data_IF_169540074986
#
_entry.id   IF_169540074986
#
_cell.length_a   1.000
_cell.length_b   1.000
_cell.length_c   1.000
_cell.angle_alpha   90.00
_cell.angle_beta   90.00
_cell.angle_gamma   90.00
#
_symmetry.space_group_name_H-M   'P 1'
#
loop_
_entity.id
_entity.type
_entity.pdbx_description
1 polymer ?
#
# COMPACT_ATOMS: atom_id res chain seq x y z
N UNK A 1 8.65 -3.08 9.88
CA UNK A 1 7.78 -4.42 9.32
C UNK A 1 8.48 -3.82 7.51
N UNK A 2 8.25 -4.95 6.90
CA UNK A 2 8.37 -4.25 5.28
C UNK A 2 7.52 -3.56 4.90
N UNK A 3 7.67 -2.46 3.59
CA UNK A 3 6.39 -2.37 2.90
C UNK A 3 5.43 -3.47 2.30
N UNK A 4 5.63 -4.55 1.66
CA UNK A 4 5.14 -4.99 1.25
C UNK A 4 3.97 -6.00 2.26
N UNK A 5 4.46 -6.41 3.25
CA UNK A 5 4.06 -6.53 4.03
C UNK A 5 2.29 -5.47 4.85
N UNK A 6 3.38 -4.33 5.21
CA UNK A 6 1.93 -3.24 5.57
C UNK A 6 1.38 -2.95 4.67
N UNK A 7 1.63 -3.00 3.48
CA UNK A 7 0.40 -2.84 2.62
C UNK A 7 -0.55 -3.22 2.35
N UNK A 8 -0.22 -5.40 2.86
CA UNK A 8 -1.13 -6.26 2.64
C UNK A 8 -1.94 -6.00 3.96
N UNK A 9 -1.40 -6.18 5.50
CA UNK A 9 -1.99 -5.56 6.22
C UNK A 9 -3.48 -4.61 6.61
N UNK A 10 -3.02 -3.72 5.96
CA UNK A 10 -3.84 -2.16 5.72
C UNK A 10 -5.17 -2.67 4.55
N UNK A 11 -4.59 -3.17 3.53
CA UNK A 11 -5.58 -3.62 2.78
C UNK A 11 -6.55 -4.90 3.22
N UNK A 12 -6.14 -5.67 4.26
CA UNK A 12 -6.79 -6.59 5.04
C UNK A 12 -7.57 -6.02 5.89
N UNK A 13 -7.19 -4.84 6.35
CA UNK A 13 -7.51 -4.61 7.68
C UNK A 13 -9.02 -3.70 7.40
N UNK A 14 -8.59 -3.20 6.11
CA UNK A 14 -10.14 -2.28 5.36
C UNK A 14 -10.98 -3.59 4.41
N UNK A 15 -10.70 -4.77 4.47
CA UNK A 15 -11.59 -6.04 4.04
C UNK A 15 -11.47 -5.75 2.60
N UNK A 16 -10.63 -5.03 1.94
CA UNK A 16 -10.35 -5.17 0.64
C UNK A 16 -9.78 -6.13 -0.19
N UNK A 17 -9.80 -6.15 -1.59
CA UNK A 17 -9.22 -7.41 -2.46
C UNK A 17 -8.23 -6.75 -3.03
N UNK A 18 -7.07 -7.84 -3.34
CA UNK A 18 -6.20 -7.27 -4.38
C UNK A 18 -6.27 -6.79 -5.33
N UNK A 19 -7.91 -6.90 -5.86
CA UNK A 19 -7.94 -7.01 -7.34
C UNK A 19 -8.49 -5.46 -6.88
N UNK A 20 -9.62 -5.12 -5.66
CA UNK A 20 -9.83 -3.27 -6.01
C UNK A 20 -8.72 -2.98 -6.02
N UNK A 21 -7.87 -3.17 -5.40
CA UNK A 21 -6.29 -2.45 -4.98
C UNK A 21 -5.74 -1.99 -6.70
N UNK A 22 -5.82 -3.22 -7.04
CA UNK A 22 -4.85 -3.47 -8.37
C UNK A 22 -5.63 -2.58 -9.30
N UNK A 23 -7.10 -2.05 -9.74
CA UNK A 23 -7.76 -1.91 -10.17
C UNK A 23 -7.58 -0.46 -9.91
N UNK A 24 -7.51 0.50 -8.77
CA UNK A 24 -7.13 1.49 -8.26
C UNK A 24 -5.84 2.11 -8.99
N UNK A 25 -5.04 1.16 -8.28
CA UNK A 25 -3.69 1.28 -9.42
C UNK A 25 -3.53 1.44 -11.04
N UNK A 26 -4.14 1.15 -11.63
CA UNK A 26 -4.57 0.80 -13.15
C UNK A 26 -3.45 -0.24 -13.52
N UNK A 27 -3.51 -1.29 -12.84
CA UNK A 27 -2.36 -2.57 -12.75
C UNK A 27 -2.90 -3.85 -12.69
N UNK A 28 -2.60 -4.67 -13.56
CA UNK A 28 -3.42 -6.42 -13.44
C UNK A 28 -3.22 -6.84 -11.72
N UNK A 29 -4.01 -7.85 -11.31
CA UNK A 29 -3.86 -8.30 -10.11
C UNK A 29 -2.68 -8.69 -9.88
N UNK A 30 -2.23 -9.55 -10.78
CA UNK A 30 -1.10 -10.19 -10.53
C UNK A 30 0.36 -9.57 -10.04
N UNK A 31 -0.01 -8.30 -10.59
CA UNK A 31 1.22 -7.03 -10.55
C UNK A 31 1.15 -6.53 -8.99
N UNK A 32 0.24 -6.36 -8.63
CA UNK A 32 -0.29 -6.03 -7.29
C UNK A 32 -0.01 -7.42 -6.33
N UNK A 33 -0.24 -8.55 -6.51
CA UNK A 33 0.01 -9.79 -5.74
C UNK A 33 1.59 -10.18 -5.47
N UNK A 34 2.72 -9.38 -6.56
CA UNK A 34 3.55 -9.55 -6.39
C UNK A 34 4.43 -8.49 -5.84
N UNK A 35 3.59 -7.38 -5.66
CA UNK A 35 3.84 -6.34 -4.58
C UNK A 35 4.30 -6.81 -3.40
N UNK A 36 2.49 -7.45 -3.16
CA UNK A 36 2.70 -7.53 -1.93
C UNK A 36 3.38 -8.76 -1.06
N UNK A 37 3.79 -9.94 -2.33
CA UNK A 37 4.61 -10.92 -1.64
C UNK A 37 6.17 -10.77 -1.53
N UNK A 38 6.62 -9.61 -2.05
CA UNK A 38 7.90 -8.98 -2.46
C UNK A 38 8.67 -9.49 -3.17
N UNK A 39 7.43 -9.77 -4.49
CA UNK A 39 8.64 -10.59 -5.76
C UNK A 39 9.01 -9.39 -6.47
N UNK A 40 8.02 -8.38 -6.34
CA UNK A 40 8.55 -7.34 -7.68
C UNK A 40 8.00 -5.61 -6.47
N UNK A 41 9.16 -4.94 -6.50
CA UNK A 41 9.01 -3.18 -5.68
C UNK A 41 8.15 -2.81 -6.47
N UNK A 42 7.41 -1.81 -5.28
CA UNK A 42 6.07 -1.24 -5.52
C UNK A 42 6.91 0.17 -6.33
N UNK A 43 6.61 0.93 -7.39
CA UNK A 43 7.37 2.12 -7.54
C UNK A 43 6.74 3.51 -6.54
N UNK A 44 7.39 4.17 -6.09
CA UNK A 44 7.14 5.11 -5.37
C UNK A 44 5.34 5.98 -5.15
N UNK A 45 5.90 5.85 -6.94
CA UNK A 45 4.30 6.90 -6.94
C UNK A 45 3.10 6.01 -6.75
N UNK A 46 2.95 4.73 -6.97
CA UNK A 46 2.22 3.69 -6.32
C UNK A 46 1.68 3.65 -5.02
N UNK A 47 2.86 3.85 -4.42
CA UNK A 47 2.77 3.60 -2.80
C UNK A 47 2.46 4.92 -2.27
N UNK A 48 2.82 6.04 -3.17
CA UNK A 48 1.78 7.32 -2.87
C UNK A 48 0.51 7.59 -2.69
N UNK A 49 0.21 6.72 -4.36
CA UNK A 49 -1.64 6.71 -4.32
C UNK A 49 -1.94 5.51 -2.95
N UNK A 50 -1.42 4.88 -2.79
CA UNK A 50 -2.02 3.99 -1.36
C UNK A 50 -2.26 4.46 -0.25
N UNK A 51 -0.87 5.27 0.37
CA UNK A 51 -1.32 6.38 1.38
C UNK A 51 -2.22 7.50 1.37
N UNK A 52 -2.47 7.63 0.11
CA UNK A 52 -3.63 9.05 0.04
C UNK A 52 -4.91 8.18 0.26
N UNK A 53 -5.03 6.76 -0.45
CA UNK A 53 -6.62 6.22 -0.54
C UNK A 53 -6.48 6.03 1.00
N UNK A 54 -5.89 5.40 1.98
CA UNK A 54 -5.72 4.70 3.24
C UNK A 54 -5.78 5.80 4.20
N UNK A 55 -5.10 6.94 3.78
CA UNK A 55 -5.16 8.21 4.37
C UNK A 55 -4.32 8.02 5.66
N UNK A 56 -2.76 7.23 5.49
CA UNK A 56 -1.84 6.98 6.32
C UNK A 56 -0.78 7.69 5.59
N UNK A 57 0.25 8.61 6.72
CA UNK A 57 1.38 8.48 6.64
C UNK A 57 2.43 7.86 5.61
N UNK A 58 3.37 8.30 4.63
CA UNK A 58 4.26 7.82 3.80
C UNK A 58 5.51 6.59 5.03
N UNK A 59 5.60 7.30 5.89
CA UNK A 59 6.58 6.64 7.23
C UNK A 59 5.64 5.56 7.61
N UNK A 60 4.86 5.21 7.87
CA UNK A 60 3.32 4.09 8.51
C UNK A 60 3.61 3.18 7.35
N UNK A 61 2.99 3.62 5.75
CA UNK A 61 2.93 2.48 4.51
C UNK A 61 4.24 1.85 4.11
N UNK A 62 5.17 2.72 4.64
CA UNK A 62 6.54 2.17 3.95
C UNK A 62 6.91 1.29 4.92
N UNK A 63 6.96 1.51 5.99
CA UNK A 63 7.63 0.29 7.45
C UNK A 63 8.27 1.13 8.06
N UNK A 64 8.51 2.64 7.81
CA UNK A 64 9.62 3.25 8.26
C UNK A 64 9.40 3.94 9.88
N UNK A 65 7.90 3.66 10.08
CA UNK A 65 7.13 3.96 11.43
C UNK A 65 6.31 2.88 11.66
N UNK A 66 6.32 2.25 12.96
CA UNK A 66 4.94 1.65 13.19
C UNK A 66 3.78 2.41 13.68
N UNK A 67 4.25 3.93 14.25
CA UNK A 67 3.27 4.76 14.49
C UNK A 67 2.21 5.35 13.13
N UNK A 68 0.78 5.13 13.06
CA UNK A 68 -0.35 5.00 12.19
C UNK A 68 -0.76 6.57 11.72
N UNK A 69 -0.10 7.67 11.28
CA UNK A 69 -0.41 8.60 11.49
C UNK A 69 -1.32 9.09 10.10
N UNK A 70 -1.69 10.21 9.82
CA UNK A 70 -2.48 10.66 9.03
C UNK A 70 -1.42 10.88 7.83
N UNK A 71 -2.14 11.08 5.85
CA UNK A 71 -1.38 11.68 5.47
C UNK A 71 -1.61 12.89 5.65
N UNK A 72 -0.07 13.83 5.46
CA UNK A 72 -0.42 15.07 5.89
C UNK A 72 -1.11 15.89 5.23
N UNK A 73 -1.77 17.00 5.76
CA UNK A 73 -2.56 17.47 4.86
C UNK A 73 -1.85 18.49 4.07
N UNK A 74 -1.90 18.91 2.53
CA UNK A 74 -1.39 20.00 2.05
C UNK A 74 -2.14 21.56 1.74
#
# INVERSE_FOLDING_TARGET
MRYNERIREIREDNALTQQKIADLLHIGQRTYSDYESGKTRIPIDNLLILARFYNVSMDYISGASDIKTEYPKQ
#
